data_IF_656754786832
#
_entry.id   IF_656754786832
#
_cell.length_a   1.000
_cell.length_b   1.000
_cell.length_c   1.000
_cell.angle_alpha   90.00
_cell.angle_beta   90.00
_cell.angle_gamma   90.00
#
_symmetry.space_group_name_H-M   'P 1'
#
loop_
_entity.id
_entity.type
_entity.pdbx_description
1 polymer ?
#
# COMPACT_ATOMS: atom_id res chain seq x y z
N UNK A 1 16.65 26.83 22.83
CA UNK A 1 16.08 28.14 21.77
C UNK A 1 17.22 27.50 20.54
N UNK A 2 17.65 27.19 20.56
CA UNK A 2 19.03 27.19 19.23
C UNK A 2 18.85 25.93 18.14
N UNK A 3 18.07 24.90 18.76
CA UNK A 3 17.44 23.82 18.07
C UNK A 3 16.37 23.86 17.19
N UNK A 4 15.39 25.01 18.10
CA UNK A 4 13.98 25.33 16.74
C UNK A 4 14.21 26.05 15.34
N UNK A 5 15.23 26.77 15.69
CA UNK A 5 15.47 27.64 14.81
C UNK A 5 16.24 27.36 13.04
N UNK A 6 16.98 25.84 13.35
CA UNK A 6 17.57 25.46 12.30
C UNK A 6 16.86 24.11 11.45
N UNK A 7 15.75 24.08 12.35
CA UNK A 7 14.54 22.64 11.43
C UNK A 7 13.66 24.43 10.43
N UNK A 8 13.50 25.30 11.26
CA UNK A 8 12.90 26.29 10.31
C UNK A 8 13.51 26.68 8.75
N UNK A 9 14.74 26.59 9.14
CA UNK A 9 15.91 27.14 8.53
C UNK A 9 15.74 26.19 6.90
N UNK A 10 15.82 24.91 7.50
CA UNK A 10 15.93 23.63 6.53
C UNK A 10 14.33 23.61 5.80
N UNK A 11 13.45 24.10 6.42
CA UNK A 11 11.93 23.93 5.80
C UNK A 11 11.60 25.16 4.90
N UNK A 12 12.05 26.43 5.22
CA UNK A 12 12.59 27.23 4.57
C UNK A 12 13.40 27.35 2.98
N UNK A 13 14.51 26.76 2.95
CA UNK A 13 15.15 26.53 2.12
C UNK A 13 14.97 25.58 0.96
N UNK A 14 14.31 24.17 1.52
CA UNK A 14 13.50 23.38 0.80
C UNK A 14 12.32 24.40 -0.68
N UNK A 15 11.63 24.96 0.42
CA UNK A 15 10.56 25.57 0.15
C UNK A 15 10.61 26.81 -1.01
N UNK A 16 11.86 27.72 -0.94
CA UNK A 16 12.42 28.40 -1.85
C UNK A 16 13.25 27.62 -2.84
N UNK A 17 13.86 26.48 -2.33
CA UNK A 17 14.77 26.09 -4.25
C UNK A 17 13.42 25.76 -4.78
N UNK A 18 11.82 25.46 -3.98
CA UNK A 18 10.88 25.31 -5.22
C UNK A 18 10.01 26.12 -5.96
N UNK A 19 10.52 27.09 -5.44
CA UNK A 19 9.99 28.63 -6.21
C UNK A 19 10.70 29.37 -7.84
N UNK A 20 11.67 28.54 -7.40
CA UNK A 20 12.55 29.00 -8.40
C UNK A 20 13.07 28.55 -9.74
N UNK A 21 12.77 27.00 -9.52
CA UNK A 21 12.90 26.59 -11.01
C UNK A 21 11.31 26.50 -11.89
N UNK A 22 9.93 26.64 -11.15
CA UNK A 22 9.05 27.11 -12.06
C UNK A 22 8.62 28.50 -12.76
N UNK A 23 9.70 29.36 -12.84
CA UNK A 23 9.22 30.74 -13.48
C UNK A 23 9.90 31.01 -14.67
N UNK A 24 11.16 29.99 -14.98
CA UNK A 24 12.12 30.59 -16.29
C UNK A 24 11.98 29.55 -17.51
N UNK A 25 10.90 28.49 -17.33
CA UNK A 25 10.50 27.99 -18.68
C UNK A 25 9.05 28.52 -19.54
N UNK A 26 8.31 29.75 -19.11
CA UNK A 26 7.09 29.97 -19.58
C UNK A 26 7.35 31.65 -20.65
N UNK A 27 8.21 32.07 -20.59
CA UNK A 27 8.27 33.67 -21.07
C UNK A 27 8.71 33.63 -22.50
N UNK A 28 9.10 32.43 -23.40
CA UNK A 28 9.52 32.71 -24.35
C UNK A 28 8.80 31.90 -25.69
N UNK A 29 7.79 31.81 -25.85
CA UNK A 29 6.94 31.12 -26.42
C UNK A 29 5.88 31.87 -27.51
N UNK A 30 6.52 33.01 -27.94
CA UNK A 30 5.45 34.03 -28.78
C UNK A 30 6.36 34.15 -29.84
N UNK A 31 6.18 33.63 -31.08
CA UNK A 31 7.19 33.70 -32.09
C UNK A 31 7.52 32.74 -33.30
N UNK A 32 6.78 32.71 -34.47
CA UNK A 32 6.87 32.33 -35.61
C UNK A 32 6.82 30.81 -36.00
N UNK A 33 6.38 29.82 -36.48
CA UNK A 33 6.06 28.65 -36.76
C UNK A 33 7.18 28.14 -37.74
N UNK A 34 8.33 27.82 -37.11
CA UNK A 34 9.39 26.60 -37.77
C UNK A 34 8.83 25.45 -36.37
N UNK A 35 8.88 24.26 -37.17
CA UNK A 35 9.09 23.09 -36.28
C UNK A 35 10.02 23.30 -35.84
N UNK A 36 9.83 23.69 -34.05
CA UNK A 36 10.77 23.50 -33.02
C UNK A 36 11.74 22.36 -33.39
N UNK A 37 12.85 21.65 -33.63
CA UNK A 37 13.78 20.46 -33.62
C UNK A 37 13.37 20.12 -31.70
N UNK A 38 12.52 19.09 -31.87
CA UNK A 38 12.49 18.33 -30.45
C UNK A 38 13.41 18.54 -29.42
N UNK A 39 13.54 18.89 -28.48
CA UNK A 39 15.22 19.28 -27.80
C UNK A 39 15.30 17.77 -27.47
N UNK A 40 16.67 17.54 -28.01
CA UNK A 40 17.70 16.46 -27.50
C UNK A 40 17.53 16.19 -26.12
N UNK A 41 16.83 15.10 -25.49
CA UNK A 41 16.43 14.53 -24.38
C UNK A 41 17.72 14.69 -23.49
N UNK A 42 18.22 15.44 -22.83
CA UNK A 42 19.21 15.01 -22.08
C UNK A 42 19.93 13.75 -21.06
N UNK A 43 20.97 13.72 -21.42
CA UNK A 43 21.43 12.10 -20.63
C UNK A 43 21.40 12.16 -20.08
N UNK A 44 21.51 13.19 -18.56
CA UNK A 44 21.71 13.35 -17.54
C UNK A 44 20.76 14.38 -16.99
N UNK A 45 19.42 14.18 -16.32
CA UNK A 45 18.85 15.10 -15.63
C UNK A 45 18.71 15.24 -14.10
N UNK A 46 18.55 16.37 -13.55
CA UNK A 46 17.86 16.35 -12.13
C UNK A 46 16.38 16.12 -12.09
N UNK A 47 16.06 15.18 -11.04
CA UNK A 47 14.69 14.64 -10.94
C UNK A 47 14.34 14.91 -9.02
N UNK A 48 12.71 15.42 -9.08
CA UNK A 48 12.35 15.59 -7.77
C UNK A 48 11.05 14.57 -7.69
N UNK A 49 10.75 14.42 -6.29
CA UNK A 49 9.36 13.88 -6.42
C UNK A 49 8.87 14.66 -4.55
N UNK A 50 7.67 14.27 -4.62
CA UNK A 50 6.71 14.06 -3.37
C UNK A 50 5.52 13.79 -3.43
N UNK A 51 5.95 12.72 -2.36
CA UNK A 51 4.58 12.21 -1.82
C UNK A 51 3.80 12.56 0.14
N UNK A 52 2.94 13.26 -0.48
CA UNK A 52 1.69 13.04 0.16
C UNK A 52 0.31 12.66 0.82
N UNK A 53 0.62 12.21 2.17
CA UNK A 53 -0.74 11.08 2.51
C UNK A 53 -1.13 11.93 4.06
N UNK A 54 -2.45 12.00 3.85
CA UNK A 54 -3.33 12.32 5.05
C UNK A 54 -4.35 11.53 5.36
N UNK A 55 -4.57 10.62 6.59
CA UNK A 55 -5.30 9.95 6.96
C UNK A 55 -6.03 9.79 7.75
N UNK A 56 -7.33 9.97 7.89
CA UNK A 56 -8.03 9.83 9.33
C UNK A 56 -8.71 8.59 9.30
N UNK A 57 -8.68 7.65 10.16
CA UNK A 57 -9.09 6.41 10.16
C UNK A 57 -9.92 6.26 11.85
N UNK A 58 -11.13 6.67 12.21
CA UNK A 58 -11.58 6.43 13.22
C UNK A 58 -12.48 4.91 13.66
N UNK A 59 -12.00 4.27 14.40
CA UNK A 59 -12.70 3.02 14.84
C UNK A 59 -13.15 2.88 16.07
N UNK A 60 -14.09 2.60 15.97
CA UNK A 60 -15.26 2.49 17.05
C UNK A 60 -16.25 0.96 16.51
N UNK A 61 -15.20 -0.07 17.87
CA UNK A 61 -16.01 -1.54 17.93
C UNK A 61 -16.82 -1.44 19.48
N UNK A 62 -17.94 -2.43 19.30
CA UNK A 62 -18.18 -2.98 20.67
C UNK A 62 -16.85 -3.33 21.43
N UNK A 63 -17.12 -3.07 22.87
CA UNK A 63 -16.02 -3.43 24.19
C UNK A 63 -16.89 -4.34 24.63
N UNK A 64 -16.30 -5.75 24.62
CA UNK A 64 -16.90 -6.71 24.87
C UNK A 64 -15.71 -7.65 25.65
N UNK A 65 -16.59 -9.33 26.71
CA UNK A 65 -15.20 -10.15 26.49
C UNK A 65 -14.77 -10.91 25.62
N UNK A 66 -15.66 -10.92 24.12
CA UNK A 66 -15.40 -11.26 22.53
C UNK A 66 -15.42 -9.77 21.72
N UNK A 67 -14.43 -8.80 22.23
CA UNK A 67 -14.44 -7.98 21.12
C UNK A 67 -13.19 -8.39 19.99
N UNK A 68 -13.95 -8.39 18.51
CA UNK A 68 -13.80 -8.07 17.40
C UNK A 68 -11.88 -7.35 17.44
N UNK A 69 -12.17 -6.03 17.41
CA UNK A 69 -10.94 -5.18 17.69
C UNK A 69 -10.66 -4.48 18.73
N UNK A 70 -10.09 -3.48 19.09
CA UNK A 70 -10.14 -2.73 19.53
C UNK A 70 -10.07 -1.09 18.73
N UNK A 71 -11.22 -0.63 19.53
CA UNK A 71 -11.41 1.14 19.16
C UNK A 71 -10.03 1.52 19.33
N UNK A 72 -9.60 2.25 17.80
CA UNK A 72 -8.85 3.28 18.13
C UNK A 72 -8.72 4.55 17.02
N UNK A 73 -7.98 5.60 17.21
CA UNK A 73 -8.20 6.95 16.05
C UNK A 73 -6.91 6.68 15.22
N UNK A 74 -6.56 6.52 14.30
CA UNK A 74 -5.25 6.79 13.75
C UNK A 74 -5.61 8.17 13.23
N UNK A 75 -4.78 8.91 13.11
CA UNK A 75 -5.18 10.47 11.95
C UNK A 75 -3.63 11.36 12.39
N UNK A 76 -3.25 11.26 11.09
CA UNK A 76 -1.81 11.56 10.87
C UNK A 76 -1.57 12.62 9.53
N UNK A 77 -0.87 13.12 9.23
CA UNK A 77 -0.17 13.12 8.09
C UNK A 77 1.67 12.84 7.68
N UNK A 78 1.81 12.48 6.63
CA UNK A 78 3.02 11.91 6.01
C UNK A 78 3.27 12.67 5.03
N UNK A 79 4.61 13.39 4.75
CA UNK A 79 5.40 13.48 3.30
C UNK A 79 6.64 13.04 3.26
N UNK A 80 6.95 12.37 2.24
CA UNK A 80 8.32 11.76 1.48
C UNK A 80 8.65 12.67 0.22
N UNK A 81 9.41 14.06 0.63
CA UNK A 81 9.93 14.48 -0.70
C UNK A 81 11.52 13.93 -0.99
N UNK A 82 11.60 13.49 -2.06
CA UNK A 82 13.01 13.09 -2.69
C UNK A 82 13.60 13.50 -3.91
N UNK A 83 14.64 13.97 -3.94
CA UNK A 83 15.50 14.45 -5.23
C UNK A 83 15.94 13.47 -5.89
N UNK A 84 17.16 13.40 -7.34
CA UNK A 84 17.81 12.59 -7.41
C UNK A 84 18.56 12.54 -8.83
N UNK A 85 19.21 11.87 -9.14
CA UNK A 85 19.66 12.21 -10.90
C UNK A 85 19.29 10.86 -11.43
N UNK A 86 18.35 11.33 -12.77
CA UNK A 86 18.43 10.25 -13.76
C UNK A 86 19.18 10.98 -14.87
N UNK A 87 19.62 8.72 -15.53
CA UNK A 87 20.68 9.08 -16.41
C UNK A 87 19.46 8.23 -17.41
N UNK A 88 19.85 8.65 -18.50
CA UNK A 88 19.28 7.62 -19.84
C UNK A 88 20.04 6.98 -20.45
N UNK A 89 20.65 5.67 -20.51
CA UNK A 89 21.54 4.90 -21.48
C UNK A 89 21.13 4.92 -22.44
N UNK A 90 19.86 4.83 -23.06
CA UNK A 90 19.04 4.70 -24.00
C UNK A 90 18.03 4.77 -24.31
N UNK A 91 17.21 4.55 -25.77
CA UNK A 91 15.83 5.00 -25.69
C UNK A 91 14.91 4.37 -25.16
N UNK A 92 15.30 3.21 -24.57
CA UNK A 92 14.54 2.11 -23.42
C UNK A 92 15.09 1.55 -22.39
N UNK A 93 16.25 2.11 -22.15
CA UNK A 93 16.31 1.90 -20.58
C UNK A 93 17.09 3.57 -19.60
N UNK A 94 16.45 3.47 -18.37
CA UNK A 94 16.76 4.91 -18.00
C UNK A 94 16.93 4.23 -16.53
N UNK A 95 17.61 4.97 -15.53
CA UNK A 95 18.43 4.76 -14.41
C UNK A 95 18.31 6.00 -13.38
N UNK A 96 17.65 6.14 -12.32
CA UNK A 96 17.84 6.86 -11.00
C UNK A 96 18.37 6.47 -9.93
N UNK A 97 18.96 7.52 -9.54
CA UNK A 97 19.18 7.47 -8.06
C UNK A 97 18.63 8.34 -7.22
N UNK A 98 17.78 8.46 -6.42
CA UNK A 98 17.01 8.87 -5.70
C UNK A 98 17.26 9.06 -4.32
N UNK A 99 17.15 10.03 -3.19
CA UNK A 99 17.52 10.49 -2.28
C UNK A 99 16.32 11.04 -1.80
N UNK A 100 15.99 11.06 -0.17
CA UNK A 100 14.28 11.55 0.30
C UNK A 100 14.74 11.05 1.82
N UNK A 101 13.57 11.79 2.60
CA UNK A 101 13.22 11.73 3.60
C UNK A 101 11.76 11.25 3.86
N UNK A 102 11.83 10.18 5.07
CA UNK A 102 10.13 9.99 5.45
C UNK A 102 10.05 10.94 6.65
N UNK A 103 9.21 12.08 6.65
CA UNK A 103 8.31 12.40 7.85
C UNK A 103 6.63 12.29 8.10
N UNK A 104 6.69 12.47 8.91
CA UNK A 104 5.00 11.85 9.72
C UNK A 104 5.11 12.58 10.73
N UNK A 105 3.69 12.91 11.16
CA UNK A 105 2.95 13.73 12.32
C UNK A 105 1.73 12.87 12.50
N UNK A 106 1.39 12.16 13.53
CA UNK A 106 -0.02 11.97 14.25
C UNK A 106 -0.13 13.40 14.82
N UNK A 107 -1.43 13.43 14.83
CA UNK A 107 -2.38 14.12 14.77
C UNK A 107 -2.80 14.51 16.22
N UNK A 108 -3.00 15.49 17.43
CA UNK A 108 -3.80 14.96 18.40
C UNK A 108 -2.39 14.88 19.90
N UNK A 109 -2.96 15.64 21.18
CA UNK A 109 -2.33 15.13 22.19
C UNK A 109 -2.06 14.10 22.24
N UNK A 110 -0.78 13.66 23.00
CA UNK A 110 -0.57 12.16 23.46
C UNK A 110 -1.52 12.67 24.79
N UNK A 111 -2.04 11.76 25.11
CA UNK A 111 -2.72 11.35 26.74
C UNK A 111 -1.68 10.87 27.19
N UNK A 112 -1.21 11.98 28.50
CA UNK A 112 -0.86 11.58 29.77
C UNK A 112 -1.16 10.07 29.64
N UNK A 113 0.35 8.77 29.75
CA UNK A 113 0.48 7.69 29.81
C UNK A 113 -0.38 7.38 30.01
N UNK A 114 -1.47 6.58 30.01
CA UNK A 114 -2.70 5.57 30.97
C UNK A 114 -1.36 4.73 31.42
N UNK A 115 -0.70 4.96 32.57
CA UNK A 115 0.43 3.81 32.65
C UNK A 115 0.08 2.10 31.92
N UNK A 116 1.19 1.66 31.74
CA UNK A 116 1.71 0.46 31.70
C UNK A 116 1.23 -0.52 30.40
N UNK A 117 0.50 -0.57 29.14
CA UNK A 117 0.36 -1.04 28.35
C UNK A 117 1.63 -0.77 27.31
N UNK A 118 2.27 -2.01 26.90
CA UNK A 118 3.70 -1.93 25.95
C UNK A 118 2.89 -1.19 24.61
N UNK A 119 1.51 -1.63 24.41
CA UNK A 119 1.01 -0.70 22.97
C UNK A 119 1.11 0.71 23.27
N UNK A 120 0.83 1.01 24.27
CA UNK A 120 0.89 2.71 24.78
C UNK A 120 2.26 3.43 24.16
N UNK A 121 3.41 2.46 24.53
CA UNK A 121 4.60 3.24 24.31
C UNK A 121 4.65 3.15 22.76
N UNK A 122 4.45 2.56 21.71
CA UNK A 122 4.32 2.46 19.97
C UNK A 122 3.86 4.06 20.20
N UNK A 123 2.67 4.75 20.87
CA UNK A 123 2.11 5.84 20.54
C UNK A 123 3.26 6.98 21.26
N UNK A 124 4.34 6.82 22.18
CA UNK A 124 4.79 7.76 22.56
C UNK A 124 6.12 7.62 21.49
N UNK A 125 6.40 7.05 20.78
CA UNK A 125 7.33 6.56 19.64
C UNK A 125 7.23 7.79 18.59
N UNK A 126 6.16 7.64 18.08
CA UNK A 126 5.56 8.46 16.98
C UNK A 126 5.45 9.32 17.29
N UNK A 127 6.21 10.33 18.10
CA UNK A 127 6.44 11.77 18.24
C UNK A 127 7.84 12.31 17.51
N UNK A 128 7.79 11.35 17.01
CA UNK A 128 9.14 12.09 16.23
C UNK A 128 8.93 12.09 14.88
N UNK A 129 8.87 13.51 14.42
CA UNK A 129 8.54 13.88 12.88
C UNK A 129 9.07 12.93 11.85
N UNK A 130 10.13 13.34 11.81
CA UNK A 130 11.52 12.52 11.03
C UNK A 130 11.59 10.83 11.41
N UNK A 131 10.93 10.06 10.21
CA UNK A 131 10.97 8.64 10.44
C UNK A 131 11.79 8.01 10.04
N UNK A 132 12.81 8.50 8.58
CA UNK A 132 13.81 7.48 7.88
C UNK A 132 14.02 8.29 7.01
N UNK A 133 15.36 7.95 6.47
CA UNK A 133 15.55 8.15 5.23
C UNK A 133 15.67 7.17 4.14
N UNK A 134 15.10 7.98 2.98
CA UNK A 134 15.00 6.81 1.75
C UNK A 134 15.95 6.94 0.72
N UNK A 135 16.47 5.88 0.16
CA UNK A 135 17.89 5.58 -0.53
C UNK A 135 17.90 4.89 -1.33
N UNK A 136 17.53 4.76 -2.86
CA UNK A 136 17.15 4.00 -3.75
C UNK A 136 17.58 4.02 -4.84
N UNK A 137 17.93 3.16 -5.92
CA UNK A 137 17.62 2.80 -7.23
C UNK A 137 16.82 2.36 -7.69
N UNK A 138 16.57 3.15 -9.13
CA UNK A 138 15.43 3.05 -10.00
C UNK A 138 15.79 2.68 -11.32
N UNK A 139 15.53 1.28 -11.94
CA UNK A 139 15.48 1.57 -13.06
C UNK A 139 14.62 1.01 -14.06
N UNK A 140 13.83 2.01 -14.98
CA UNK A 140 12.77 1.59 -16.07
C UNK A 140 13.14 0.53 -17.71
N UNK A 141 12.74 -0.12 -17.59
CA UNK A 141 13.66 -0.72 -19.05
C UNK A 141 12.42 -1.37 -20.31
N UNK A 142 12.43 -1.21 -20.93
CA UNK A 142 11.02 -1.29 -22.50
C UNK A 142 11.90 -2.57 -22.60
N UNK A 143 11.19 -3.81 -22.87
CA UNK A 143 12.08 -5.05 -23.55
C UNK A 143 10.72 -5.75 -24.27
N UNK A 144 10.93 -4.78 -25.79
CA UNK A 144 9.58 -4.88 -27.11
C UNK A 144 8.23 -4.88 -25.94
N UNK A 145 7.42 -6.06 -25.88
CA UNK A 145 6.22 -5.58 -25.69
C UNK A 145 6.34 -5.23 -23.86
N UNK A 146 6.72 -5.17 -23.03
CA UNK A 146 6.89 -5.49 -21.79
C UNK A 146 7.75 -3.90 -21.57
N UNK A 147 7.18 -3.88 -20.63
CA UNK A 147 8.16 -2.71 -19.50
C UNK A 147 8.36 -2.68 -17.83
N UNK A 148 9.54 -3.27 -17.99
CA UNK A 148 10.24 -3.45 -16.76
C UNK A 148 10.64 -2.27 -15.65
N UNK A 149 10.20 -2.62 -14.57
CA UNK A 149 10.67 -1.73 -13.30
C UNK A 149 11.54 -2.48 -12.36
N UNK A 150 12.10 -1.29 -11.33
CA UNK A 150 13.07 -2.07 -10.68
C UNK A 150 13.56 -1.17 -9.77
N UNK A 151 13.32 -1.96 -8.37
CA UNK A 151 13.76 -0.71 -7.00
C UNK A 151 15.01 -1.40 -6.47
N UNK A 152 15.83 -1.01 -5.73
CA UNK A 152 16.43 -1.48 -4.85
C UNK A 152 17.38 -0.69 -3.37
N UNK A 153 17.06 -0.72 -2.53
CA UNK A 153 17.42 0.11 -1.59
C UNK A 153 15.81 0.42 -0.39
N UNK A 154 15.59 1.31 0.14
CA UNK A 154 14.84 2.36 0.75
C UNK A 154 14.30 2.94 0.56
N UNK A 155 12.79 2.53 0.25
CA UNK A 155 12.06 2.98 -1.00
C UNK A 155 10.68 3.14 -0.66
N UNK A 156 9.83 4.00 -0.79
CA UNK A 156 8.20 3.89 -0.57
C UNK A 156 7.56 2.48 -1.04
N UNK A 157 6.76 2.37 -0.24
CA UNK A 157 5.91 1.04 0.11
C UNK A 157 4.88 1.47 -1.27
N UNK A 158 4.59 2.13 -1.55
CA UNK A 158 3.16 2.55 -2.76
C UNK A 158 4.05 2.10 -4.15
N UNK A 159 4.90 2.07 -4.02
CA UNK A 159 5.59 1.45 -5.60
C UNK A 159 5.44 0.19 -5.38
N UNK A 160 5.31 -0.65 -4.89
CA UNK A 160 4.52 -1.91 -5.02
C UNK A 160 2.88 -1.54 -5.47
N UNK A 161 2.34 -2.32 -6.64
CA UNK A 161 1.25 -1.60 -7.06
C UNK A 161 0.69 -3.01 -7.16
N UNK A 162 0.42 -4.06 -6.36
CA UNK A 162 -0.17 -5.37 -6.47
C UNK A 162 -1.49 -4.88 -5.52
N UNK A 163 -2.50 -5.34 -6.07
CA UNK A 163 -3.70 -5.39 -5.16
C UNK A 163 -4.26 -6.23 -4.25
N UNK A 164 -3.10 -5.99 -3.33
CA UNK A 164 -3.20 -7.27 -2.32
C UNK A 164 -4.68 -6.67 -1.46
N UNK A 165 -5.14 -7.86 -0.84
CA UNK A 165 -6.22 -7.61 0.26
C UNK A 165 -5.90 -7.01 1.57
N UNK A 166 -6.64 -6.78 2.39
CA UNK A 166 -6.15 -6.55 3.99
C UNK A 166 -5.89 -7.86 4.44
N UNK A 167 -6.25 -8.88 4.13
CA UNK A 167 -5.00 -10.24 4.79
C UNK A 167 -3.85 -9.71 4.73
N UNK A 168 -3.17 -9.47 3.64
CA UNK A 168 -2.07 -9.46 3.28
C UNK A 168 -1.16 -8.02 4.31
N UNK A 169 -1.99 -6.70 4.02
CA UNK A 169 -1.21 -6.05 4.34
C UNK A 169 -2.56 -4.88 4.71
N UNK A 170 -2.53 -4.67 6.18
CA UNK A 170 -3.49 -3.29 6.79
C UNK A 170 -3.37 -2.00 5.97
N UNK A 171 -4.26 -1.45 6.20
CA UNK A 171 -4.33 -0.07 5.85
C UNK A 171 -3.23 0.81 6.79
N UNK A 172 -3.52 0.56 8.28
CA UNK A 172 -2.06 0.87 9.42
C UNK A 172 -0.77 0.64 9.17
N UNK A 173 -0.71 -0.74 8.55
CA UNK A 173 0.84 -1.18 8.54
C UNK A 173 1.41 -0.03 7.02
N UNK A 174 0.68 0.17 6.11
CA UNK A 174 1.02 0.58 4.93
C UNK A 174 1.19 2.46 5.51
N UNK A 175 0.33 2.62 6.82
CA UNK A 175 0.41 4.10 6.89
C UNK A 175 1.71 4.18 7.82
N UNK A 176 2.12 3.59 8.38
CA UNK A 176 3.10 3.37 9.36
C UNK A 176 4.38 2.91 9.19
N UNK A 177 4.60 1.96 8.14
CA UNK A 177 5.48 0.99 7.79
C UNK A 177 5.52 1.49 6.49
N UNK A 178 5.88 2.87 6.06
CA UNK A 178 5.67 2.91 4.31
C UNK A 178 6.56 2.74 3.37
N UNK A 179 7.75 2.54 4.23
CA UNK A 179 9.05 2.22 3.30
C UNK A 179 9.22 0.58 3.29
N UNK A 180 10.12 0.12 1.97
CA UNK A 180 10.22 -1.53 1.72
C UNK A 180 12.02 -1.03 1.71
N UNK A 181 12.80 -1.72 2.84
CA UNK A 181 14.02 -2.47 2.93
C UNK A 181 14.40 -3.22 2.44
N UNK A 182 14.83 -3.25 0.94
CA UNK A 182 15.04 -4.35 0.45
C UNK A 182 14.96 -4.13 -1.61
N UNK A 183 14.14 -4.97 -2.25
CA UNK A 183 14.30 -4.75 -3.79
C UNK A 183 12.79 -5.24 -3.87
N UNK A 184 12.30 -4.42 -5.02
CA UNK A 184 11.11 -4.87 -5.48
C UNK A 184 11.41 -5.17 -7.42
N UNK A 185 10.70 -5.74 -8.19
CA UNK A 185 10.45 -6.01 -9.52
C UNK A 185 8.89 -5.81 -10.11
N UNK A 186 9.03 -5.54 -10.98
CA UNK A 186 7.57 -5.02 -11.96
C UNK A 186 7.34 -5.31 -13.23
N UNK A 187 6.75 -6.02 -13.61
CA UNK A 187 6.85 -5.63 -15.05
C UNK A 187 5.21 -6.02 -15.80
N UNK A 188 5.11 -4.84 -16.70
CA UNK A 188 3.92 -4.77 -17.66
C UNK A 188 3.90 -5.23 -18.68
N UNK A 189 2.88 -6.39 -19.34
CA UNK A 189 2.83 -6.12 -20.57
C UNK A 189 1.38 -6.23 -21.14
N UNK A 190 1.00 -6.39 -22.16
CA UNK A 190 -0.38 -6.17 -23.03
C UNK A 190 -1.30 -6.46 -21.85
N UNK A 191 -1.26 -7.76 -21.52
CA UNK A 191 -2.42 -7.98 -20.67
C UNK A 191 -2.28 -8.91 -19.30
N UNK A 192 -0.57 -8.83 -19.08
CA UNK A 192 -0.46 -9.25 -17.72
C UNK A 192 0.13 -7.98 -17.03
N UNK A 193 0.52 -8.22 -15.42
CA UNK A 193 1.47 -7.78 -14.65
C UNK A 193 1.72 -8.43 -13.22
N UNK A 194 3.32 -8.03 -13.53
CA UNK A 194 3.43 -9.47 -12.27
C UNK A 194 4.77 -8.26 -11.82
N UNK A 195 4.88 -8.20 -10.30
CA UNK A 195 5.66 -7.66 -9.52
C UNK A 195 5.64 -9.22 -8.07
N UNK A 196 6.84 -8.73 -7.83
CA UNK A 196 7.77 -9.51 -6.76
C UNK A 196 8.60 -8.35 -5.76
N UNK A 197 8.19 -8.43 -4.66
CA UNK A 197 9.54 -7.67 -3.62
C UNK A 197 10.01 -8.78 -2.28
N UNK A 198 10.72 -7.92 -1.99
CA UNK A 198 11.25 -8.58 -0.42
C UNK A 198 11.90 -7.57 -0.16
N UNK A 199 11.37 -7.49 1.38
CA UNK A 199 11.54 -6.51 2.65
C UNK A 199 12.08 -6.78 3.88
N UNK A 200 13.13 -6.40 4.33
CA UNK A 200 14.05 -6.75 5.18
C UNK A 200 13.82 -6.02 6.58
N UNK A 201 13.05 -6.56 7.49
CA UNK A 201 11.99 -5.77 8.37
C UNK A 201 13.10 -5.72 9.74
N UNK A 202 14.10 -6.62 9.53
CA UNK A 202 14.96 -6.69 11.09
C UNK A 202 15.77 -7.41 11.12
N UNK A 203 17.66 -7.16 10.97
CA UNK A 203 18.79 -7.86 10.93
C UNK A 203 18.88 -9.06 12.83
N UNK A 204 19.26 -10.04 12.15
CA UNK A 204 19.84 -10.89 13.31
C UNK A 204 20.66 -10.22 14.23
N UNK A 205 20.86 -10.72 15.39
CA UNK A 205 21.29 -10.17 16.99
C UNK A 205 20.83 -10.91 17.61
N UNK A 206 21.90 -10.71 19.15
CA UNK A 206 21.88 -11.12 20.54
C UNK A 206 20.06 -10.39 20.80
N UNK A 207 19.97 -9.40 20.69
CA UNK A 207 18.84 -8.47 21.39
C UNK A 207 17.68 -8.31 19.69
N UNK A 208 18.51 -8.88 18.52
CA UNK A 208 17.83 -8.07 17.67
C UNK A 208 17.07 -9.41 16.56
N UNK A 209 15.98 -9.44 16.20
CA UNK A 209 14.83 -10.36 15.39
C UNK A 209 15.16 -10.38 14.12
N UNK A 210 15.73 -11.12 13.72
CA UNK A 210 15.47 -11.35 11.76
C UNK A 210 14.61 -11.26 11.25
N UNK A 211 13.98 -10.42 10.37
CA UNK A 211 12.27 -10.71 9.68
C UNK A 211 12.86 -9.82 8.40
N UNK A 212 11.94 -10.69 7.62
CA UNK A 212 11.71 -10.09 6.47
C UNK A 212 10.82 -10.97 5.70
N UNK A 213 9.75 -10.08 4.61
CA UNK A 213 8.70 -10.34 3.73
C UNK A 213 9.08 -10.90 2.45
N UNK A 214 8.69 -11.49 2.05
CA UNK A 214 8.45 -11.62 0.61
C UNK A 214 7.36 -11.47 -0.23
N UNK A 215 6.99 -11.14 -0.93
CA UNK A 215 5.55 -11.01 -1.46
C UNK A 215 5.53 -11.05 -2.92
N UNK A 216 4.35 -11.36 -3.38
CA UNK A 216 3.88 -10.77 -5.24
C UNK A 216 2.78 -10.84 -5.70
N UNK A 217 2.60 -10.40 -6.43
CA UNK A 217 1.30 -10.04 -7.23
C UNK A 217 1.52 -10.47 -8.45
N UNK A 218 0.37 -11.24 -9.56
CA UNK A 218 0.80 -11.50 -10.73
C UNK A 218 -1.12 -11.47 -11.22
N UNK A 219 -1.10 -10.76 -12.85
CA UNK A 219 -2.40 -10.50 -12.63
C UNK A 219 -2.45 -10.69 -14.30
N UNK A 220 -3.67 -11.69 -15.14
CA UNK A 220 -3.90 -11.69 -16.85
C UNK A 220 -5.29 -11.09 -16.77
N UNK A 221 -5.05 -10.68 -17.88
CA UNK A 221 -6.25 -10.26 -18.58
C UNK A 221 -7.06 -10.97 -19.65
N UNK A 222 -7.74 -11.67 -19.47
CA UNK A 222 -8.13 -12.39 -20.60
C UNK A 222 -8.84 -11.86 -22.04
N UNK A 223 -10.01 -10.87 -21.23
CA UNK A 223 -11.07 -9.76 -21.88
C UNK A 223 -11.16 -8.65 -21.36
N UNK A 224 -12.05 -8.28 -21.65
CA UNK A 224 -12.93 -6.58 -21.30
C UNK A 224 -13.64 -7.26 -19.62
N UNK A 225 -13.67 -8.32 -19.69
CA UNK A 225 -14.99 -8.91 -18.45
C UNK A 225 -13.84 -9.38 -17.33
N UNK A 226 -13.53 -10.50 -18.06
CA UNK A 226 -12.48 -10.81 -17.11
C UNK A 226 -10.85 -11.33 -17.09
N UNK A 227 -10.57 -11.16 -15.34
CA UNK A 227 -8.97 -11.46 -15.40
C UNK A 227 -8.80 -12.30 -13.77
N UNK A 228 -7.30 -13.07 -14.09
CA UNK A 228 -7.54 -13.61 -12.76
C UNK A 228 -5.95 -14.12 -12.42
N UNK A 229 -5.45 -13.89 -11.11
CA UNK A 229 -4.24 -13.77 -10.95
C UNK A 229 -3.84 -14.31 -9.33
N UNK A 230 -2.80 -14.19 -8.81
CA UNK A 230 -2.26 -14.80 -7.71
C UNK A 230 -1.81 -13.46 -7.15
N UNK A 231 -2.09 -13.82 -5.82
CA UNK A 231 -1.00 -12.83 -4.26
C UNK A 231 -0.62 -13.72 -3.74
N UNK A 232 0.40 -13.38 -3.35
CA UNK A 232 0.91 -14.03 -1.99
C UNK A 232 2.24 -13.63 -1.40
N UNK A 233 2.49 -14.24 -0.35
CA UNK A 233 3.50 -13.36 0.89
C UNK A 233 3.61 -14.54 1.42
N UNK A 234 5.12 -14.36 1.82
CA UNK A 234 6.16 -15.16 2.62
C UNK A 234 6.92 -14.71 3.99
N UNK A 235 6.40 -14.72 5.28
CA UNK A 235 6.82 -13.85 6.32
C UNK A 235 8.14 -15.00 7.37
N UNK A 236 8.96 -14.67 7.14
CA UNK A 236 9.89 -15.13 8.40
C UNK A 236 10.44 -13.92 9.15
N UNK A 237 9.89 -14.89 10.76
CA UNK A 237 10.04 -14.22 11.73
C UNK A 237 11.11 -15.35 13.14
N UNK A 238 12.14 -14.76 13.04
CA UNK A 238 12.83 -15.20 13.93
C UNK A 238 12.94 -14.40 15.40
N UNK A 239 12.96 -15.08 16.33
CA UNK A 239 13.85 -14.46 17.57
C UNK A 239 14.98 -13.95 17.54
N UNK A 240 15.58 -13.43 18.63
CA UNK A 240 17.02 -13.09 19.24
C UNK A 240 17.83 -13.90 19.27
N UNK A 241 18.85 -13.99 19.54
CA UNK A 241 19.89 -14.83 19.77
C UNK A 241 19.72 -15.81 20.96
N UNK A 242 19.01 -15.24 22.03
CA UNK A 242 18.75 -15.45 23.05
C UNK A 242 17.46 -15.71 23.65
N UNK A 243 16.94 -16.39 22.51
CA UNK A 243 14.99 -16.62 22.85
C UNK A 243 14.73 -17.55 21.05
N UNK A 244 14.95 -18.84 21.40
CA UNK A 244 15.11 -19.52 19.96
C UNK A 244 13.76 -19.64 19.63
N UNK A 245 13.17 -18.80 18.94
CA UNK A 245 11.71 -19.70 18.45
C UNK A 245 11.83 -19.11 16.65
N UNK A 246 11.26 -19.38 15.62
CA UNK A 246 11.32 -19.19 14.45
C UNK A 246 9.71 -19.10 14.14
N UNK A 247 9.25 -18.64 14.01
CA UNK A 247 8.01 -18.63 12.93
C UNK A 247 7.64 -18.13 11.31
N UNK A 248 7.06 -19.28 10.63
CA UNK A 248 6.92 -18.75 9.23
C UNK A 248 5.29 -18.74 8.92
N UNK A 249 4.93 -17.66 8.40
CA UNK A 249 3.68 -17.43 8.15
C UNK A 249 3.66 -17.21 6.39
N UNK A 250 3.06 -18.50 5.58
CA UNK A 250 2.98 -18.39 3.70
C UNK A 250 1.48 -18.15 3.70
N UNK A 251 1.09 -17.43 2.71
CA UNK A 251 -0.23 -17.47 2.44
C UNK A 251 -0.44 -17.07 0.90
N UNK A 252 -1.32 -17.79 0.14
CA UNK A 252 -1.60 -17.40 -1.14
C UNK A 252 -2.73 -16.87 -1.23
N UNK A 253 -2.96 -15.81 -2.31
CA UNK A 253 -4.78 -15.82 -2.53
C UNK A 253 -5.07 -15.81 -4.30
N UNK A 254 -5.15 -17.08 -4.91
CA UNK A 254 -5.29 -17.08 -6.45
C UNK A 254 -7.10 -15.90 -6.05
N UNK A 255 -7.49 -15.64 -7.19
CA UNK A 255 -8.46 -14.85 -7.59
C UNK A 255 -8.67 -14.80 -8.78
N UNK A 256 -10.53 -14.49 -9.03
CA UNK A 256 -10.95 -14.17 -10.80
C UNK A 256 -11.50 -12.99 -10.25
N UNK A 257 -11.83 -12.15 -11.07
CA UNK A 257 -11.86 -11.15 -11.34
C UNK A 257 -13.13 -10.86 -12.63
N UNK A 258 -14.43 -10.64 -12.43
CA UNK A 258 -15.52 -10.10 -13.36
C UNK A 258 -15.70 -8.76 -13.41
N UNK A 259 -15.47 -7.87 -14.09
CA UNK A 259 -15.56 -6.12 -14.28
C UNK A 259 -16.31 -5.50 -15.41
N UNK A 260 -17.27 -5.13 -15.24
CA UNK A 260 -18.74 -4.10 -16.01
C UNK A 260 -18.26 -2.48 -16.21
N UNK A 261 -17.92 -2.20 -17.26
CA UNK A 261 -18.08 -0.40 -17.37
C UNK A 261 -19.14 -0.45 -18.22
N UNK A 262 -20.02 0.55 -17.41
CA UNK A 262 -21.41 1.08 -17.67
C UNK A 262 -22.54 0.19 -18.19
N UNK A 263 -22.76 -0.67 -16.91
CA UNK A 263 -23.50 -1.81 -17.63
C UNK A 263 -24.82 -1.62 -16.21
N UNK A 264 -26.12 -1.54 -16.73
CA UNK A 264 -27.37 -1.14 -16.09
C UNK A 264 -27.25 0.04 -15.52
N UNK A 265 -26.63 1.26 -15.98
CA UNK A 265 -26.95 2.53 -15.28
C UNK A 265 -25.91 2.43 -14.29
N UNK A 266 -25.10 1.55 -13.70
CA UNK A 266 -23.38 1.79 -13.26
C UNK A 266 -22.68 2.35 -14.32
N UNK A 267 -21.60 3.14 -13.34
CA UNK A 267 -20.55 3.42 -14.37
C UNK A 267 -19.15 2.21 -14.28
N UNK A 268 -18.92 1.42 -12.96
CA UNK A 268 -18.09 0.32 -12.97
C UNK A 268 -18.83 -0.53 -12.12
N UNK A 269 -19.20 -2.17 -12.03
CA UNK A 269 -19.53 -2.91 -11.69
C UNK A 269 -18.51 -4.40 -11.08
N UNK A 270 -18.03 -4.67 -10.77
CA UNK A 270 -17.14 -5.96 -10.35
C UNK A 270 -17.48 -6.75 -8.90
N UNK A 271 -17.23 -7.88 -9.61
CA UNK A 271 -17.05 -9.07 -8.51
C UNK A 271 -16.13 -9.89 -8.50
N UNK A 272 -15.21 -10.05 -7.06
CA UNK A 272 -14.41 -10.45 -7.40
C UNK A 272 -14.09 -11.96 -6.26
N UNK A 273 -13.92 -13.02 -6.56
CA UNK A 273 -13.72 -14.44 -5.80
C UNK A 273 -12.74 -14.98 -5.80
N UNK A 274 -12.04 -15.08 -4.30
CA UNK A 274 -10.74 -15.27 -4.19
C UNK A 274 -10.61 -16.13 -2.98
N UNK A 275 -9.58 -17.21 -3.07
CA UNK A 275 -9.35 -17.97 -2.16
C UNK A 275 -7.88 -17.31 -1.28
N UNK A 276 -8.22 -17.50 -0.01
CA UNK A 276 -6.74 -17.74 0.73
C UNK A 276 -6.48 -19.23 1.65
N UNK A 277 -5.22 -19.57 1.09
CA UNK A 277 -4.60 -20.74 1.82
C UNK A 277 -3.36 -20.34 2.29
N UNK A 278 -3.09 -20.38 4.02
CA UNK A 278 -2.09 -20.01 4.69
C UNK A 278 -1.32 -21.48 4.72
N UNK A 279 -0.16 -21.00 5.23
CA UNK A 279 0.79 -22.04 5.77
C UNK A 279 1.68 -21.72 6.61
N UNK A 280 1.63 -22.07 8.10
CA UNK A 280 1.94 -21.16 9.09
C UNK A 280 2.89 -22.52 10.00
N UNK A 281 3.57 -22.01 10.96
CA UNK A 281 4.70 -22.81 11.84
C UNK A 281 5.42 -22.30 12.50
N UNK A 282 4.83 -22.74 13.42
CA UNK A 282 6.22 -22.04 14.56
C UNK A 282 6.87 -23.24 15.19
N UNK A 283 7.67 -23.23 14.82
CA UNK A 283 8.89 -24.31 14.45
C UNK A 283 9.28 -24.61 16.26
N UNK A 284 9.31 -23.96 17.58
CA UNK A 284 9.00 -24.09 18.67
C UNK A 284 8.38 -25.42 18.97
N UNK A 285 7.19 -25.17 18.94
CA UNK A 285 5.95 -26.30 18.48
C UNK A 285 6.11 -27.44 17.73
N UNK A 286 6.19 -29.08 18.53
CA UNK A 286 6.52 -29.81 18.03
C UNK A 286 5.03 -30.48 16.95
N UNK A 287 3.77 -29.38 16.87
CA UNK A 287 3.09 -29.65 16.16
C UNK A 287 2.01 -28.36 16.01
N UNK A 288 3.06 -27.07 16.08
CA UNK A 288 3.09 -25.83 16.00
C UNK A 288 2.31 -25.75 14.58
N UNK A 289 2.25 -26.38 13.01
CA UNK A 289 1.59 -26.28 11.92
C UNK A 289 0.05 -25.93 11.91
N UNK A 290 -0.39 -24.91 11.22
CA UNK A 290 -1.57 -24.62 10.95
C UNK A 290 -1.51 -24.05 9.36
N UNK A 291 -2.74 -24.06 9.16
CA UNK A 291 -2.98 -24.41 7.36
C UNK A 291 -4.36 -23.82 7.33
N UNK A 292 -4.35 -22.22 8.26
CA UNK A 292 -6.41 -21.92 7.80
C UNK A 292 -6.40 -21.67 6.34
N UNK A 293 -7.49 -21.78 5.65
CA UNK A 293 -8.35 -20.87 4.67
C UNK A 293 -9.77 -20.68 4.44
N UNK A 294 -9.86 -19.80 3.51
CA UNK A 294 -11.34 -19.58 3.39
C UNK A 294 -11.43 -18.69 2.27
N UNK A 295 -12.58 -18.73 1.66
CA UNK A 295 -12.64 -17.91 0.43
C UNK A 295 -13.39 -16.60 0.92
N UNK A 296 -13.31 -15.79 -0.41
CA UNK A 296 -13.42 -14.20 -0.35
C UNK A 296 -14.72 -13.55 -1.60
N UNK A 297 -15.49 -13.55 -1.17
CA UNK A 297 -16.61 -12.74 -2.89
C UNK A 297 -16.79 -11.66 -2.09
N UNK A 298 -16.02 -10.55 -3.02
CA UNK A 298 -15.96 -8.93 -2.98
C UNK A 298 -16.57 -8.21 -3.97
N UNK A 299 -18.03 -7.68 -3.96
CA UNK A 299 -18.56 -7.03 -4.99
C UNK A 299 -18.48 -5.66 -4.69
N UNK A 300 -17.95 -4.88 -6.19
CA UNK A 300 -17.79 -3.32 -5.83
C UNK A 300 -18.75 -2.83 -7.18
N UNK A 301 -19.64 -1.63 -6.68
CA UNK A 301 -20.82 -0.74 -7.35
C UNK A 301 -20.15 0.50 -7.07
N UNK A 302 -19.82 1.09 -8.25
CA UNK A 302 -19.71 2.53 -8.53
C UNK A 302 -20.47 3.20 -9.13
N UNK A 303 -21.12 4.11 -9.03
CA UNK A 303 -21.66 5.53 -9.63
C UNK A 303 -21.12 6.76 -9.42
N UNK A 304 -21.23 7.62 -10.73
CA UNK A 304 -20.60 9.10 -10.55
C UNK A 304 -19.25 8.95 -9.57
N UNK A 305 -19.36 9.62 -8.19
CA UNK A 305 -18.46 9.53 -7.29
C UNK A 305 -18.89 8.73 -6.06
N UNK A 306 -19.86 8.00 -6.20
CA UNK A 306 -19.89 7.30 -4.65
C UNK A 306 -20.08 5.99 -5.42
N UNK A 307 -19.25 4.86 -4.11
CA UNK A 307 -19.39 3.91 -4.41
C UNK A 307 -19.69 2.78 -2.53
N UNK A 308 -19.98 1.51 -3.39
CA UNK A 308 -20.17 0.66 -2.50
C UNK A 308 -19.25 -0.81 -2.69
N UNK A 309 -18.80 -1.33 -1.45
CA UNK A 309 -17.78 -2.00 -1.52
C UNK A 309 -18.36 -3.18 -0.68
N UNK A 310 -18.65 -4.42 -0.75
CA UNK A 310 -19.09 -5.71 -0.30
C UNK A 310 -18.05 -7.01 -0.47
N UNK A 311 -17.33 -7.29 1.04
CA UNK A 311 -16.42 -7.89 1.06
C UNK A 311 -17.13 -9.25 2.19
N UNK A 312 -17.27 -10.63 1.26
CA UNK A 312 -18.23 -11.74 2.55
C UNK A 312 -16.67 -12.34 2.49
N UNK A 313 -16.06 -12.51 3.61
CA UNK A 313 -15.14 -13.92 3.57
C UNK A 313 -15.97 -15.01 4.58
N UNK A 314 -15.64 -16.17 4.17
CA UNK A 314 -16.09 -17.81 5.08
C UNK A 314 -14.83 -18.25 4.93
N UNK A 315 -14.16 -18.29 5.86
CA UNK A 315 -13.19 -19.53 6.08
C UNK A 315 -12.65 -19.35 7.77
N UNK A 316 -11.50 -19.93 8.09
CA UNK A 316 -11.09 -20.52 9.43
C UNK A 316 -10.14 -19.12 9.58
N UNK A 317 -9.77 -18.57 10.48
CA UNK A 317 -8.79 -17.74 11.55
C UNK A 317 -7.48 -17.80 10.51
N UNK A 318 -7.08 -16.70 9.84
CA UNK A 318 -6.25 -16.52 9.10
C UNK A 318 -4.63 -16.32 9.71
N UNK A 319 -5.11 -15.66 11.00
CA UNK A 319 -4.00 -15.44 11.83
C UNK A 319 -3.99 -16.58 13.54
N UNK A 320 -3.61 -17.72 13.27
CA UNK A 320 -3.99 -18.59 14.86
C UNK A 320 -2.94 -18.18 15.63
N UNK A 321 -1.81 -18.15 15.29
CA UNK A 321 -0.67 -17.55 16.20
C UNK A 321 -0.84 -16.08 16.76
N UNK A 322 -2.01 -15.39 16.57
CA UNK A 322 -1.72 -13.58 16.61
C UNK A 322 -1.42 -13.34 18.37
N UNK A 323 -2.32 -14.23 19.26
CA UNK A 323 -2.69 -13.68 20.58
C UNK A 323 -0.96 -14.91 21.53
N UNK A 324 -0.58 -15.67 20.67
CA UNK A 324 0.75 -16.21 20.91
C UNK A 324 1.58 -15.20 21.68
N UNK A 325 2.89 -15.77 22.74
CA UNK A 325 4.03 -15.08 23.10
C UNK A 325 4.55 -15.92 23.11
N UNK A 326 5.73 -15.16 22.76
CA UNK A 326 7.14 -15.78 22.20
C UNK A 326 7.99 -16.34 23.90
N UNK A 327 9.31 -16.80 23.75
CA UNK A 327 9.38 -17.05 25.02
C UNK A 327 10.72 -15.85 25.58
N UNK A 328 10.67 -14.79 25.18
CA UNK A 328 11.23 -13.23 26.13
C UNK A 328 9.88 -12.69 25.83
N UNK A 329 8.41 -13.30 26.09
CA UNK A 329 7.29 -12.53 26.63
C UNK A 329 6.46 -11.86 25.36
N UNK A 330 6.98 -11.30 24.52
CA UNK A 330 6.61 -10.26 23.21
C UNK A 330 5.78 -11.43 22.79
N UNK A 331 4.13 -11.11 22.45
CA UNK A 331 2.94 -11.16 21.83
C UNK A 331 3.16 -11.15 19.98
N UNK A 332 3.07 -12.22 19.84
CA UNK A 332 3.20 -12.19 18.29
C UNK A 332 2.43 -10.86 17.15
N UNK A 333 1.33 -11.17 17.61
CA UNK A 333 0.10 -9.69 17.22
C UNK A 333 0.34 -9.41 15.94
N UNK A 334 0.87 -7.57 15.81
CA UNK A 334 1.11 -7.51 14.90
C UNK A 334 2.57 -7.17 14.65
N UNK A 335 3.37 -7.83 14.77
CA UNK A 335 4.87 -7.81 14.37
C UNK A 335 4.89 -9.63 13.65
N UNK A 336 3.96 -10.39 13.65
CA UNK A 336 3.89 -11.59 12.88
C UNK A 336 3.36 -11.50 11.57
N UNK A 337 2.24 -10.81 12.52
CA UNK A 337 1.02 -10.22 10.93
C UNK A 337 1.08 -9.09 10.92
N UNK A 338 1.13 -8.56 9.55
CA UNK A 338 0.91 -7.11 8.41
C UNK A 338 -0.28 -7.26 8.28
N UNK A 339 -1.38 -8.10 7.86
CA UNK A 339 -3.16 -8.11 7.57
C UNK A 339 -3.42 -7.36 8.63
N UNK A 340 -4.93 -7.20 8.52
CA UNK A 340 -5.79 -6.70 8.88
C UNK A 340 -6.13 -7.49 10.23
N UNK A 341 -5.97 -7.40 11.19
CA UNK A 341 -6.81 -8.21 12.49
C UNK A 341 -8.68 -8.97 12.11
N UNK A 342 -9.00 -7.99 10.89
CA UNK A 342 -10.39 -8.43 10.98
C UNK A 342 -10.46 -9.63 10.55
N UNK A 343 -9.75 -10.33 9.97
CA UNK A 343 -9.62 -11.82 9.21
C UNK A 343 -8.90 -12.91 10.41
N UNK A 344 -9.20 -12.44 11.85
CA UNK A 344 -8.83 -12.93 13.05
C UNK A 344 -10.28 -13.61 13.44
N UNK A 345 -10.43 -14.62 13.64
CA UNK A 345 -11.77 -15.33 13.91
C UNK A 345 -12.12 -15.06 15.60
N UNK A 346 -13.25 -14.44 16.35
CA UNK A 346 -13.03 -14.40 17.45
C UNK A 346 -14.89 -15.03 17.44
N UNK A 347 -14.02 -16.30 18.64
CA UNK A 347 -13.85 -16.09 20.21
C UNK A 347 -12.36 -17.37 19.46
N UNK A 348 -10.84 -16.79 20.27
CA UNK A 348 -10.21 -17.11 19.18
C UNK A 348 -9.54 -18.40 19.48
N UNK A 349 -10.14 -19.67 19.93
CA UNK A 349 -10.00 -20.81 20.18
C UNK A 349 -11.08 -21.53 19.59
N UNK A 350 -11.68 -21.10 18.70
CA UNK A 350 -12.44 -21.67 17.80
C UNK A 350 -12.02 -22.12 16.48
N UNK A 351 -11.34 -23.63 16.15
CA UNK A 351 -10.74 -23.50 14.76
C UNK A 351 -11.99 -24.42 13.72
N UNK A 352 -13.41 -23.64 13.73
CA UNK A 352 -14.49 -23.53 12.85
C UNK A 352 -13.99 -22.59 11.83
N UNK A 353 -15.57 -23.14 10.60
CA UNK A 353 -15.35 -22.10 9.79
C UNK A 353 -16.42 -20.82 10.41
N UNK A 354 -15.95 -19.41 10.04
CA UNK A 354 -16.84 -18.15 10.52
C UNK A 354 -17.35 -17.16 8.94
N UNK A 355 -17.81 -16.71 9.38
CA UNK A 355 -18.46 -15.36 8.36
C UNK A 355 -18.15 -14.49 9.30
N UNK A 356 -17.14 -13.67 7.67
CA UNK A 356 -16.71 -11.59 8.06
C UNK A 356 -17.16 -11.18 6.94
N UNK A 357 -17.80 -10.34 7.72
CA UNK A 357 -18.52 -9.64 6.46
C UNK A 357 -17.98 -7.84 6.26
N UNK A 358 -17.81 -7.55 5.28
CA UNK A 358 -17.27 -5.57 5.18
C UNK A 358 -18.69 -5.17 4.56
N UNK A 359 -18.71 -3.83 4.58
CA UNK A 359 -19.41 -3.23 3.74
C UNK A 359 -19.14 -2.06 4.21
N UNK A 360 -18.23 -1.39 2.53
CA UNK A 360 -17.87 -0.05 2.58
C UNK A 360 -18.81 0.57 1.81
N UNK A 361 -18.94 1.97 2.17
CA UNK A 361 -19.70 2.95 1.33
C UNK A 361 -18.81 4.10 0.92
N UNK A 362 -18.47 5.02 0.18
CA UNK A 362 -17.74 5.45 0.07
C UNK A 362 -17.74 6.28 -1.11
N UNK A 363 -17.26 7.54 -0.52
CA UNK A 363 -17.17 8.86 -1.64
C UNK A 363 -15.95 9.26 -2.33
N UNK A 364 -15.69 9.48 -3.56
CA UNK A 364 -14.27 9.65 -3.95
C UNK A 364 -14.75 10.55 -5.63
N UNK A 365 -14.54 11.92 -5.24
CA UNK A 365 -14.53 12.69 -6.38
C UNK A 365 -13.00 12.74 -7.16
N UNK A 366 -13.30 12.78 -8.63
CA UNK A 366 -12.35 13.44 -9.08
C UNK A 366 -11.77 14.80 -8.57
N UNK A 367 -10.74 15.26 -8.27
CA UNK A 367 -10.16 16.44 -7.66
C UNK A 367 -9.33 16.45 -9.24
N UNK A 368 -8.36 15.93 -8.89
CA UNK A 368 -7.39 16.21 -10.35
C UNK A 368 -6.50 14.47 -10.57
N UNK A 369 -5.59 14.18 -11.41
CA UNK A 369 -5.13 12.80 -11.57
C UNK A 369 -3.67 12.66 -10.60
N UNK A 370 -3.69 13.96 -10.17
CA UNK A 370 -2.64 14.12 -9.06
C UNK A 370 -2.79 14.02 -7.81
N UNK A 371 -3.95 13.94 -7.16
CA UNK A 371 -4.65 14.08 -6.07
C UNK A 371 -5.44 13.24 -5.92
N UNK A 372 -6.12 12.40 -5.11
CA UNK A 372 -7.17 10.98 -4.37
C UNK A 372 -7.49 11.65 -3.13
N UNK A 373 -8.92 11.56 -3.17
CA UNK A 373 -9.77 11.93 -2.05
C UNK A 373 -10.79 10.80 -1.37
N UNK A 374 -10.40 10.33 -0.58
CA UNK A 374 -11.54 9.32 -0.56
C UNK A 374 -12.41 9.50 0.76
N UNK A 375 -13.26 9.67 1.12
CA UNK A 375 -14.17 9.91 2.37
C UNK A 375 -14.94 8.22 2.60
N UNK A 376 -14.92 7.63 3.62
CA UNK A 376 -15.63 6.36 3.60
C UNK A 376 -16.25 5.77 5.12
N UNK A 377 -17.15 5.26 5.07
CA UNK A 377 -18.04 4.58 5.82
C UNK A 377 -17.60 3.26 6.04
N UNK A 378 -17.12 2.01 6.91
CA UNK A 378 -17.37 0.15 7.15
C UNK A 378 -17.57 0.23 8.35
N UNK A 379 -18.35 -0.45 7.76
CA UNK A 379 -18.99 -1.38 8.69
C UNK A 379 -18.41 -2.76 9.03
N UNK A 380 -18.44 -3.57 9.87
CA UNK A 380 -18.04 -4.72 10.12
C UNK A 380 -19.12 -5.82 10.59
N UNK A 381 -19.50 -6.85 10.59
CA UNK A 381 -20.43 -7.93 10.65
C UNK A 381 -19.69 -9.48 10.67
N UNK A 382 -19.10 -9.62 11.88
CA UNK A 382 -17.93 -10.70 12.11
C UNK A 382 -19.04 -11.83 12.67
N UNK A 383 -18.91 -12.94 13.00
CA UNK A 383 -19.63 -14.60 13.25
C UNK A 383 -21.47 -13.93 13.40
N UNK A 384 -21.81 -15.00 12.47
CA UNK A 384 -23.25 -14.81 12.52
C UNK A 384 -23.81 -13.20 11.94
N UNK A 385 -23.14 -12.48 11.09
CA UNK A 385 -23.42 -11.42 10.49
C UNK A 385 -24.04 -10.33 11.83
N UNK A 386 -23.73 -10.24 12.51
CA UNK A 386 -24.36 -9.50 13.95
C UNK A 386 -23.02 -7.86 13.47
N UNK A 387 -23.60 -7.10 13.58
CA UNK A 387 -23.09 -5.87 13.82
C UNK A 387 -21.98 -5.23 14.92
N UNK A 388 -20.58 -5.53 14.83
CA UNK A 388 -19.33 -5.06 15.72
C UNK A 388 -18.88 -3.29 15.61
N UNK A 389 -19.35 -3.29 14.92
CA UNK A 389 -18.31 -1.78 14.83
C UNK A 389 -18.36 -1.29 13.37
N UNK A 390 -18.03 -0.01 13.22
CA UNK A 390 -17.64 0.70 11.76
C UNK A 390 -16.73 1.40 12.07
N UNK A 391 -15.92 2.06 11.26
CA UNK A 391 -14.54 2.87 10.77
C UNK A 391 -15.33 4.47 9.97
N UNK A 392 -14.62 5.23 10.27
CA UNK A 392 -14.96 6.34 9.58
C UNK A 392 -13.37 6.48 8.95
N UNK A 393 -13.10 7.01 7.37
CA UNK A 393 -12.22 7.16 7.03
C UNK A 393 -12.16 8.40 6.05
N UNK A 394 -11.06 9.25 5.72
CA UNK A 394 -10.85 9.93 5.22
C UNK A 394 -9.07 9.70 4.38
N UNK A 395 -9.04 9.88 3.82
CA UNK A 395 -7.93 9.73 2.85
C UNK A 395 -7.61 10.31 1.74
N UNK A 396 -6.89 11.60 1.83
CA UNK A 396 -6.30 12.37 0.91
C UNK A 396 -4.80 12.49 0.10
N UNK A 397 -4.57 11.79 -0.73
CA UNK A 397 -3.55 11.55 -1.11
C UNK A 397 -2.71 12.83 -2.51
N UNK A 398 -1.43 13.05 -2.53
CA UNK A 398 -1.04 14.29 -3.44
C UNK A 398 0.24 13.41 -3.63
N UNK A 399 0.56 13.21 -5.53
CA UNK A 399 1.59 12.58 -5.89
C UNK A 399 2.10 13.56 -7.08
N UNK A 400 3.42 14.13 -6.96
CA UNK A 400 4.13 15.39 -7.55
C UNK A 400 4.26 14.59 -8.62
N UNK A 401 4.67 13.20 -8.61
CA UNK A 401 5.31 12.86 -9.85
C UNK A 401 3.97 12.72 -11.49
N UNK A 402 3.31 12.14 -10.52
CA UNK A 402 1.60 12.51 -11.34
C UNK A 402 1.53 13.89 -12.13
N UNK A 403 1.44 14.54 -10.93
CA UNK A 403 1.62 16.26 -11.53
C UNK A 403 2.63 16.25 -12.91
N UNK A 404 3.71 15.94 -12.52
CA UNK A 404 4.69 16.45 -13.30
C UNK A 404 5.25 15.54 -14.56
N UNK A 405 4.67 14.45 -14.69
CA UNK A 405 4.41 12.97 -15.06
C UNK A 405 3.17 12.45 -15.60
N UNK A 406 2.17 13.25 -16.74
CA UNK A 406 0.70 12.45 -16.40
C UNK A 406 0.77 11.34 -17.12
N UNK A 407 1.64 10.98 -17.45
CA UNK A 407 1.47 10.25 -18.89
C UNK A 407 1.93 8.60 -18.44
N UNK A 408 2.40 8.47 -17.06
CA UNK A 408 3.06 7.51 -16.32
C UNK A 408 2.20 6.64 -15.86
N UNK A 409 2.31 5.25 -16.73
CA UNK A 409 1.45 4.74 -16.22
C UNK A 409 1.10 4.08 -14.70
N UNK A 410 0.14 4.59 -14.43
CA UNK A 410 0.09 4.23 -12.85
C UNK A 410 -0.67 3.02 -12.63
N UNK A 411 0.07 1.74 -11.78
CA UNK A 411 -0.43 0.47 -11.47
C UNK A 411 -1.90 0.54 -11.10
N UNK A 412 -2.76 1.41 -10.78
CA UNK A 412 -4.19 1.51 -11.33
C UNK A 412 -4.91 1.04 -12.32
N UNK A 413 -4.02 1.26 -13.43
CA UNK A 413 -4.62 0.98 -14.64
C UNK A 413 -4.77 -1.14 -14.21
N UNK A 414 -3.94 -1.45 -14.33
CA UNK A 414 -3.32 -2.77 -13.53
C UNK A 414 -4.20 -3.34 -12.87
N UNK A 415 -4.97 -2.51 -11.76
CA UNK A 415 -6.03 -2.93 -10.85
C UNK A 415 -7.36 -3.37 -11.64
N UNK A 416 -7.55 -2.43 -12.80
CA UNK A 416 -8.74 -2.36 -13.10
C UNK A 416 -8.53 -3.17 -14.81
N UNK A 417 -9.64 -3.93 -15.12
CA UNK A 417 -9.89 -4.54 -16.12
C UNK A 417 -9.70 -3.04 -17.30
N UNK A 418 -8.64 -3.41 -18.34
CA UNK A 418 -8.69 -2.35 -19.37
C UNK A 418 -9.61 -1.71 -19.49
N UNK A 419 -10.42 -0.39 -20.01
CA UNK A 419 -11.47 -0.28 -20.58
C UNK A 419 -11.44 -0.71 -21.84
N UNK A 420 -12.55 -0.76 -22.71
CA UNK A 420 -12.71 -0.44 -24.66
C UNK A 420 -12.09 1.10 -24.79
N UNK A 421 -12.31 1.89 -24.02
CA UNK A 421 -12.43 3.13 -24.60
C UNK A 421 -10.39 3.40 -24.76
N UNK A 422 -9.43 2.72 -23.98
CA UNK A 422 -8.09 2.77 -23.19
C UNK A 422 -7.35 2.11 -24.24
N UNK A 423 -8.00 1.00 -24.74
CA UNK A 423 -7.77 0.31 -26.00
C UNK A 423 -7.58 0.93 -27.40
N UNK A 424 -8.18 1.53 -27.38
CA UNK A 424 -8.56 1.79 -28.69
C UNK A 424 -7.62 3.21 -29.17
N UNK A 425 -7.20 3.81 -27.73
CA UNK A 425 -6.20 5.09 -27.97
C UNK A 425 -4.37 4.06 -28.02
N UNK A 426 -4.28 3.24 -27.82
CA UNK A 426 -3.31 2.88 -27.60
C UNK A 426 -2.51 3.14 -26.56
N UNK A 427 -1.39 1.73 -26.08
CA UNK A 427 -0.85 2.00 -24.68
C UNK A 427 0.05 3.28 -24.64
N UNK A 428 0.40 4.08 -25.56
CA UNK A 428 1.20 5.39 -25.24
C UNK A 428 0.19 6.37 -24.95
N UNK A 429 -0.66 6.60 -24.54
CA UNK A 429 -1.99 7.22 -24.01
C UNK A 429 -2.43 6.86 -22.90
N UNK A 430 -1.70 6.53 -22.43
CA UNK A 430 -2.54 5.96 -20.58
C UNK A 430 -2.60 6.82 -20.05
N UNK A 431 -3.21 8.17 -20.39
CA UNK A 431 -3.35 9.45 -19.15
C UNK A 431 -3.85 8.60 -17.68
N UNK A 432 -3.94 8.36 -16.74
CA UNK A 432 -4.76 7.36 -16.16
C UNK A 432 -5.55 8.40 -15.18
N UNK A 433 -5.89 9.10 -16.52
CA UNK A 433 -7.55 9.47 -15.76
C UNK A 433 -8.62 8.74 -15.32
N UNK A 434 -8.68 8.64 -14.31
CA UNK A 434 -9.55 7.68 -13.48
C UNK A 434 -10.93 8.17 -13.99
N UNK A 435 -11.44 9.24 -14.48
CA UNK A 435 -12.90 9.68 -14.91
C UNK A 435 -12.92 9.99 -15.73
N UNK A 436 -12.84 9.02 -16.85
CA UNK A 436 -13.54 9.51 -18.03
C UNK A 436 -15.10 9.96 -17.66
N UNK A 437 -15.32 11.00 -18.57
CA UNK A 437 -16.54 11.64 -17.93
C UNK A 437 -17.14 11.48 -19.64
#
# INVERSE_FOLDING_TARGET
MTKHIMNLKIFAAATILFCVNASAQDFFSWGFGMPEPQPKEKRVKFIYDAYFDYKFDNREFDSGKEQFTESMTLYGARLTPSVGLQVRQNANVRHKLMAGIDVMKDFGRHPSAVASSPECDRGLENTRLFREITMYYDIDAKLGAWNVKGYAGIFPRHLAEGDYSQAFFSDSLKFYDNNLEGALIKAYGPKTYLELAFDWDGQYGSYRREQFNTFGYGKYIFNDFVSAGLAFKYHHYANAAEYGSVVDDAMVQPFVRFGFEKFCGWQDISATLAWYQSLQQDRRQKDGQSNPGGGEFTVSLRNWNVGIENSLYYGKDLMPFYNYVDDGGFKYGNNLYAGSPFYRVVPVNDSGWHFYDRLEVYWQPHIADFMDLRLSIVSHFPDGLKYAGMQQKLSLIFSLDKLLNPSNPTGRAVRRNISRRDRRRGTSEYNGSLFGI
#
